data_IF_702118995012
#
_entry.id   IF_702118995012
#
_cell.length_a   1.000
_cell.length_b   1.000
_cell.length_c   1.000
_cell.angle_alpha   90.00
_cell.angle_beta   90.00
_cell.angle_gamma   90.00
#
_symmetry.space_group_name_H-M   'P 1'
#
loop_
_entity.id
_entity.type
_entity.pdbx_description
1 polymer ?
#
# COMPACT_ATOMS: atom_id res chain seq x y z
N UNK A 1 32.16 34.50 32.61
CA UNK A 1 32.60 33.21 31.71
C UNK A 1 31.47 32.97 31.78
N UNK A 2 31.41 32.84 29.99
CA UNK A 2 30.17 32.12 29.40
C UNK A 2 30.42 30.79 28.44
N UNK A 3 29.09 30.15 29.34
CA UNK A 3 29.78 28.71 28.45
C UNK A 3 28.90 28.52 26.51
N UNK A 4 29.80 28.17 26.06
CA UNK A 4 29.73 28.49 24.74
C UNK A 4 28.55 26.93 24.34
N UNK A 5 28.05 27.77 23.59
CA UNK A 5 26.19 26.90 22.55
C UNK A 5 26.71 25.90 21.76
N UNK A 6 26.35 24.80 22.40
CA UNK A 6 26.34 23.32 21.56
C UNK A 6 25.02 23.61 20.40
N UNK A 7 25.69 23.76 18.92
CA UNK A 7 25.43 23.84 17.59
C UNK A 7 25.19 21.78 17.62
N UNK A 8 23.71 22.01 17.50
CA UNK A 8 22.81 20.75 17.46
C UNK A 8 23.09 20.63 15.61
N UNK A 9 24.00 19.75 15.51
CA UNK A 9 24.29 18.65 14.10
C UNK A 9 22.53 18.32 13.48
N UNK A 10 22.45 18.91 12.03
CA UNK A 10 20.82 18.58 11.91
C UNK A 10 21.51 17.37 10.58
N UNK A 11 21.14 16.32 11.63
CA UNK A 11 21.41 14.77 10.50
C UNK A 11 20.87 15.25 9.25
N UNK A 12 20.89 15.81 8.27
CA UNK A 12 20.54 15.05 7.01
C UNK A 12 20.42 13.82 6.89
N UNK A 13 18.87 13.16 6.73
CA UNK A 13 18.81 11.69 6.38
C UNK A 13 19.06 11.80 5.23
N UNK A 14 19.95 11.01 4.76
CA UNK A 14 20.03 10.80 3.32
C UNK A 14 18.98 10.06 2.61
N UNK A 15 18.03 10.48 1.83
CA UNK A 15 16.90 9.91 1.24
C UNK A 15 17.62 9.05 0.31
N UNK A 16 17.23 7.62 0.87
CA UNK A 16 17.95 6.17 -0.16
C UNK A 16 16.65 6.22 -1.32
N UNK A 17 16.87 6.39 -2.59
CA UNK A 17 16.41 6.14 -3.44
C UNK A 17 15.77 4.39 -3.15
N UNK A 18 14.49 4.44 -3.00
CA UNK A 18 13.73 3.18 -3.11
C UNK A 18 13.51 2.74 -4.39
N UNK A 19 14.08 1.15 -4.34
CA UNK A 19 13.47 0.25 -5.63
C UNK A 19 12.13 1.06 -6.12
N UNK A 20 11.24 0.56 -4.83
CA UNK A 20 9.95 0.84 -5.35
C UNK A 20 9.02 2.32 -5.07
N UNK A 21 8.16 2.68 -5.99
CA UNK A 21 7.29 3.49 -5.89
C UNK A 21 6.55 4.19 -4.76
N UNK A 22 6.14 2.86 -3.86
CA UNK A 22 5.41 2.97 -2.66
C UNK A 22 5.37 1.56 -1.47
N UNK A 23 5.86 1.76 0.06
CA UNK A 23 5.67 0.95 0.67
C UNK A 23 4.71 1.64 2.02
N UNK A 24 3.86 0.00 1.99
CA UNK A 24 2.69 -0.06 2.91
C UNK A 24 2.81 -0.85 4.06
N UNK A 25 2.96 0.07 5.32
CA UNK A 25 2.85 -0.82 6.63
C UNK A 25 1.69 -0.69 7.13
N UNK A 26 0.65 -1.59 7.42
CA UNK A 26 -0.95 -1.45 7.81
C UNK A 26 -0.56 -2.66 9.18
N UNK A 27 -1.93 -2.16 10.15
CA UNK A 27 -2.53 -3.16 10.87
C UNK A 27 -3.86 -3.39 10.83
N UNK A 28 -4.88 -4.13 10.91
CA UNK A 28 -6.01 -4.56 11.12
C UNK A 28 -6.22 -3.92 12.33
N UNK A 29 -8.02 -2.92 11.92
CA UNK A 29 -8.74 -2.20 12.88
C UNK A 29 -9.58 -2.45 13.43
N UNK A 30 -10.34 -3.39 12.69
CA UNK A 30 -11.63 -4.13 12.44
C UNK A 30 -11.22 -5.72 11.59
N UNK A 31 -12.06 -6.46 11.94
CA UNK A 31 -12.76 -7.64 11.23
C UNK A 31 -13.78 -8.08 11.39
N UNK A 32 -14.67 -8.39 10.02
CA UNK A 32 -15.63 -8.72 10.46
C UNK A 32 -16.12 -9.74 9.58
N UNK A 33 -16.32 -11.09 10.04
CA UNK A 33 -17.34 -12.16 9.29
C UNK A 33 -18.93 -11.70 8.68
N UNK A 34 -18.74 -11.54 7.04
CA UNK A 34 -19.34 -11.41 6.19
C UNK A 34 -20.30 -12.83 6.12
N UNK A 35 -20.16 -13.55 5.74
CA UNK A 35 -20.46 -14.88 5.92
C UNK A 35 -19.77 -15.99 5.53
N UNK A 36 -20.02 -17.56 6.14
CA UNK A 36 -19.94 -18.63 6.07
C UNK A 36 -20.34 -19.71 5.52
N UNK A 37 -20.22 -19.93 4.47
CA UNK A 37 -20.85 -20.90 3.80
C UNK A 37 -20.01 -22.39 3.22
N UNK A 38 -19.91 -23.53 2.65
CA UNK A 38 -19.32 -24.33 2.53
C UNK A 38 -17.51 -24.56 2.46
N UNK A 39 -17.54 -24.18 3.52
CA UNK A 39 -15.74 -23.77 3.87
C UNK A 39 -15.03 -22.46 3.07
N UNK A 40 -16.05 -21.90 2.24
CA UNK A 40 -15.46 -20.02 2.16
C UNK A 40 -15.76 -19.69 3.59
N UNK A 41 -15.12 -18.59 3.45
CA UNK A 41 -15.19 -17.61 4.56
C UNK A 41 -15.36 -16.20 3.54
N UNK A 42 -16.35 -14.96 4.29
CA UNK A 42 -16.54 -13.86 3.58
C UNK A 42 -16.13 -12.74 4.61
N UNK A 43 -15.07 -12.26 4.64
CA UNK A 43 -14.70 -11.47 5.55
C UNK A 43 -14.20 -9.87 5.22
N UNK A 44 -14.66 -8.81 5.99
CA UNK A 44 -14.35 -7.40 5.58
C UNK A 44 -13.00 -7.23 6.92
N UNK A 45 -12.14 -6.17 6.42
CA UNK A 45 -10.97 -5.68 7.32
C UNK A 45 -10.67 -4.01 6.64
N UNK A 46 -10.64 -3.86 7.63
CA UNK A 46 -10.25 -2.58 7.62
C UNK A 46 -8.96 -2.13 8.21
N UNK A 47 -7.81 -1.59 7.74
CA UNK A 47 -6.47 -1.61 8.11
C UNK A 47 -6.02 0.34 7.98
N UNK A 48 -5.44 0.25 8.97
CA UNK A 48 -4.54 1.60 9.02
C UNK A 48 -2.87 1.63 9.45
N UNK A 49 -2.85 2.21 8.62
CA UNK A 49 -1.24 2.40 8.71
C UNK A 49 -0.66 3.67 8.20
N UNK A 50 0.75 3.07 7.62
CA UNK A 50 1.48 4.41 6.97
C UNK A 50 2.00 3.91 5.50
N UNK A 51 1.88 4.78 4.69
CA UNK A 51 2.64 5.09 3.03
C UNK A 51 3.66 5.89 2.93
N UNK A 52 4.64 5.61 2.29
CA UNK A 52 5.86 5.68 1.88
C UNK A 52 6.32 5.43 0.53
N UNK A 53 6.79 6.51 -0.06
CA UNK A 53 7.11 6.16 -1.34
C UNK A 53 7.94 7.64 -1.70
N UNK A 54 8.28 7.38 -3.18
CA UNK A 54 8.73 8.62 -4.24
C UNK A 54 7.85 10.13 -4.65
N UNK A 55 6.58 9.22 -4.25
CA UNK A 55 5.66 11.04 -5.13
C UNK A 55 4.88 11.22 -3.62
N UNK A 56 4.81 11.07 -2.79
CA UNK A 56 4.25 11.18 -1.47
C UNK A 56 4.43 10.00 -0.64
N UNK A 57 4.15 10.64 1.06
CA UNK A 57 4.37 9.77 2.18
C UNK A 57 2.91 9.99 3.08
N UNK A 58 2.77 9.77 4.16
CA UNK A 58 1.42 9.62 4.75
C UNK A 58 0.79 8.56 5.67
N UNK A 59 -0.62 8.63 5.94
CA UNK A 59 -1.66 7.58 6.48
C UNK A 59 -2.01 7.10 5.50
N UNK A 60 -2.14 6.12 5.87
CA UNK A 60 -3.10 4.46 4.99
C UNK A 60 -4.44 4.40 5.29
N UNK A 61 -5.37 4.00 4.75
CA UNK A 61 -6.58 3.60 4.86
C UNK A 61 -7.13 2.72 4.14
N UNK A 62 -7.45 1.55 4.80
CA UNK A 62 -8.02 0.87 3.06
C UNK A 62 -9.28 -0.18 4.22
N UNK A 63 -10.29 -0.75 2.87
CA UNK A 63 -10.92 -1.75 3.56
C UNK A 63 -10.67 -2.69 2.21
N UNK A 64 -10.43 -4.16 3.09
CA UNK A 64 -10.46 -5.09 2.09
C UNK A 64 -11.31 -5.94 2.24
N UNK A 65 -12.22 -6.68 0.92
CA UNK A 65 -13.74 -7.54 1.04
C UNK A 65 -12.64 -8.82 0.69
N UNK A 66 -12.44 -10.10 1.40
CA UNK A 66 -11.93 -10.97 1.12
C UNK A 66 -12.73 -12.02 0.95
N UNK A 67 -12.33 -13.49 0.07
CA UNK A 67 -13.01 -14.67 0.37
C UNK A 67 -11.94 -15.73 0.18
N UNK A 68 -11.84 -16.20 1.46
CA UNK A 68 -10.67 -17.07 1.86
C UNK A 68 -11.50 -18.70 1.93
N UNK A 69 -10.47 -19.35 1.45
CA UNK A 69 -10.86 -20.82 0.87
C UNK A 69 -10.11 -21.56 1.87
N UNK A 70 -10.44 -22.47 2.06
CA UNK A 70 -10.25 -23.64 3.44
C UNK A 70 -8.45 -23.95 3.32
N UNK A 71 -7.80 -23.59 2.33
CA UNK A 71 -6.43 -23.90 2.45
C UNK A 71 -6.30 -21.93 3.26
N UNK A 72 -6.33 -21.60 3.48
CA UNK A 72 -6.47 -20.15 3.67
C UNK A 72 -5.53 -19.10 2.76
N UNK A 73 -6.19 -19.60 1.16
CA UNK A 73 -6.19 -18.39 0.21
C UNK A 73 -6.87 -17.85 -0.11
N UNK A 74 -6.89 -16.11 -0.41
CA UNK A 74 -7.95 -15.90 -0.69
C UNK A 74 -7.72 -14.75 -1.83
N UNK A 75 -9.01 -14.42 -2.61
CA UNK A 75 -9.46 -13.54 -2.82
C UNK A 75 -9.64 -12.27 -2.49
N UNK A 76 -9.41 -11.01 -3.15
CA UNK A 76 -9.62 -9.69 -2.32
C UNK A 76 -10.12 -8.45 -3.40
N UNK A 77 -11.05 -8.03 -2.71
CA UNK A 77 -11.19 -6.60 -3.71
C UNK A 77 -10.76 -5.68 -2.80
N UNK A 78 -10.30 -4.56 -2.99
CA UNK A 78 -9.46 -3.32 -2.19
C UNK A 78 -10.12 -1.79 -2.31
N UNK A 79 -10.33 -1.02 -1.22
CA UNK A 79 -10.31 0.30 -1.63
C UNK A 79 -10.02 0.79 -0.40
N UNK A 80 -8.86 1.92 -0.97
CA UNK A 80 -8.18 2.64 -0.26
C UNK A 80 -8.04 4.11 -0.27
N UNK A 81 -7.75 4.66 0.58
CA UNK A 81 -7.29 6.33 0.78
C UNK A 81 -5.71 6.44 1.55
N UNK A 82 -5.15 7.30 0.81
CA UNK A 82 -4.01 7.94 1.41
C UNK A 82 -4.21 9.40 1.32
N UNK A 83 -3.92 9.69 2.83
CA UNK A 83 -3.61 11.12 3.00
C UNK A 83 -2.77 11.33 3.45
N UNK A 84 -1.89 12.45 2.60
CA UNK A 84 -0.37 13.08 2.57
C UNK A 84 -0.48 13.34 3.71
N UNK A 85 1.40 13.61 4.07
CA UNK A 85 1.62 14.63 5.42
C UNK A 85 1.67 15.83 4.99
N UNK A 86 0.95 16.41 3.46
CA UNK A 86 0.35 18.12 2.81
C UNK A 86 -0.74 17.71 3.10
N UNK A 87 -1.69 16.70 3.38
CA UNK A 87 -3.55 16.78 3.64
C UNK A 87 -4.32 16.47 2.52
N UNK A 88 -3.36 16.39 1.24
CA UNK A 88 -3.90 15.60 -0.16
C UNK A 88 -4.79 14.15 -0.22
N UNK A 89 -5.31 13.92 -0.44
CA UNK A 89 -6.00 12.63 -0.55
C UNK A 89 -5.56 12.02 -2.08
N UNK A 90 -5.22 11.16 -1.88
CA UNK A 90 -5.46 9.92 -3.30
C UNK A 90 -6.15 8.35 -2.78
N UNK A 91 -7.12 8.28 -3.60
CA UNK A 91 -7.76 7.19 -3.42
C UNK A 91 -7.49 6.26 -4.65
N UNK A 92 -8.28 4.90 -4.31
CA UNK A 92 -7.69 3.68 -5.18
C UNK A 92 -8.50 2.66 -5.10
N UNK A 93 -8.54 1.61 -6.17
CA UNK A 93 -9.78 0.53 -5.81
C UNK A 93 -8.92 -0.26 -6.97
N UNK A 94 -8.64 -1.81 -6.34
CA UNK A 94 -8.45 -3.00 -7.32
C UNK A 94 -8.47 -4.45 -6.44
N UNK A 95 -8.19 -5.42 -7.12
CA UNK A 95 -7.82 -6.64 -6.39
C UNK A 95 -6.86 -7.01 -6.28
N UNK A 96 -6.67 -8.63 -5.31
CA UNK A 96 -5.77 -8.85 -4.92
C UNK A 96 -5.80 -10.20 -4.86
N UNK A 97 -4.69 -11.12 -4.69
CA UNK A 97 -4.39 -12.68 -4.14
C UNK A 97 -3.77 -12.69 -2.36
N UNK A 98 -4.50 -13.49 -1.91
CA UNK A 98 -3.49 -14.46 -0.73
C UNK A 98 -2.85 -15.60 -1.43
N UNK A 99 -1.88 -15.39 -1.20
CA UNK A 99 -1.96 -17.65 -1.39
C UNK A 99 -1.86 -18.13 -0.17
N UNK A 100 -2.08 -19.67 -0.01
CA UNK A 100 -2.11 -19.73 1.52
C UNK A 100 -1.12 -19.92 2.02
N UNK A 101 -1.05 -19.50 3.60
CA UNK A 101 0.14 -19.41 4.42
C UNK A 101 0.92 -20.40 4.29
N UNK A 102 2.27 -19.87 3.84
CA UNK A 102 3.60 -20.81 3.70
C UNK A 102 4.16 -21.24 5.34
N UNK A 103 3.79 -19.89 6.08
CA UNK A 103 4.63 -19.97 7.83
C UNK A 103 3.40 -20.04 8.38
N UNK A 104 3.57 -20.25 9.54
CA UNK A 104 2.63 -19.97 11.13
C UNK A 104 1.91 -18.42 10.84
N UNK A 105 0.68 -18.55 10.48
CA UNK A 105 0.00 -16.79 10.01
C UNK A 105 0.66 -16.01 8.75
N UNK A 106 1.70 -16.23 8.08
CA UNK A 106 2.42 -15.52 6.89
C UNK A 106 1.20 -16.54 5.67
N UNK A 107 1.48 -15.21 4.81
CA UNK A 107 1.01 -15.66 3.81
C UNK A 107 1.88 -14.31 2.51
N UNK A 108 1.41 -14.74 1.45
CA UNK A 108 2.02 -13.53 0.44
C UNK A 108 0.84 -13.11 -0.34
N UNK A 109 0.96 -11.92 -0.57
CA UNK A 109 -0.01 -10.68 -0.75
C UNK A 109 0.43 -10.36 -2.60
N UNK A 110 -0.16 -10.07 -2.98
CA UNK A 110 -0.18 -9.50 -4.09
C UNK A 110 -1.70 -8.24 -4.79
N UNK A 111 -1.34 -7.56 -5.15
CA UNK A 111 -2.57 -6.69 -5.52
C UNK A 111 -2.36 -5.80 -6.63
N UNK A 112 -3.49 -5.56 -7.36
CA UNK A 112 -3.31 -4.14 -8.46
C UNK A 112 -4.75 -3.57 -8.68
N UNK A 113 -4.46 -2.52 -9.20
CA UNK A 113 -6.04 -1.59 -9.37
C UNK A 113 -5.16 -0.05 -9.98
N UNK A 114 -6.13 0.83 -10.05
CA UNK A 114 -6.15 2.16 -10.67
C UNK A 114 -6.36 3.23 -9.66
N UNK A 115 -5.68 4.74 -9.81
CA UNK A 115 -5.57 5.54 -8.27
C UNK A 115 -6.18 6.91 -8.81
N UNK A 116 -7.09 7.85 -7.72
CA UNK A 116 -7.05 8.71 -8.48
C UNK A 116 -6.62 9.91 -7.33
N UNK A 117 -6.35 11.03 -7.73
CA UNK A 117 -6.09 11.79 -6.76
C UNK A 117 -6.66 13.39 -7.31
N UNK A 118 -7.16 14.47 -5.91
CA UNK A 118 -7.83 15.54 -6.71
C UNK A 118 -6.51 16.60 -6.49
N UNK A 119 -5.47 16.36 -5.82
CA UNK A 119 -4.81 17.34 -5.71
C UNK A 119 -3.67 17.82 -6.71
N UNK A 120 -3.51 19.24 -6.89
CA UNK A 120 -2.88 19.27 -8.34
C UNK A 120 -1.17 18.78 -8.31
N UNK A 121 -0.74 18.78 -7.52
CA UNK A 121 0.83 18.52 -7.43
C UNK A 121 0.83 16.95 -7.82
N UNK A 122 -0.13 16.03 -7.49
CA UNK A 122 -0.41 14.86 -7.99
C UNK A 122 -1.03 14.12 -9.05
N UNK A 123 -1.85 14.71 -10.29
CA UNK A 123 -2.81 15.05 -10.93
C UNK A 123 -1.92 13.98 -11.63
N UNK A 124 -0.60 13.80 -11.97
CA UNK A 124 -0.34 12.59 -13.06
C UNK A 124 -0.22 11.30 -12.30
N UNK A 125 -0.68 10.98 -11.11
CA UNK A 125 -1.28 10.19 -10.54
C UNK A 125 -2.83 9.36 -10.97
N UNK A 126 -3.73 10.07 -11.75
CA UNK A 126 -5.01 10.33 -11.95
C UNK A 126 -5.08 9.28 -13.03
N UNK A 127 -5.71 7.95 -13.23
CA UNK A 127 -6.03 7.01 -13.76
C UNK A 127 -4.63 5.88 -13.85
N UNK A 128 -3.44 6.21 -13.03
CA UNK A 128 -2.62 5.65 -13.04
C UNK A 128 -2.97 4.15 -12.12
N UNK A 129 -2.46 2.73 -12.73
CA UNK A 129 -1.87 1.81 -12.38
C UNK A 129 -1.33 1.64 -11.20
N UNK A 130 -1.78 0.79 -9.82
CA UNK A 130 -0.95 0.30 -9.02
C UNK A 130 -0.42 -1.19 -9.22
N UNK A 131 0.34 -1.51 -8.96
CA UNK A 131 0.41 -3.16 -8.21
C UNK A 131 1.87 -2.83 -6.98
N UNK A 132 1.25 -4.21 -5.96
CA UNK A 132 1.91 -4.71 -4.83
C UNK A 132 2.33 -5.97 -4.74
N UNK A 133 3.47 -6.04 -3.86
CA UNK A 133 3.49 -7.59 -3.63
C UNK A 133 3.49 -7.55 -2.14
N UNK A 134 3.84 -8.42 -1.18
CA UNK A 134 4.12 -8.51 0.16
C UNK A 134 4.01 -9.51 0.80
N UNK A 135 3.47 -9.49 2.32
CA UNK A 135 3.30 -10.19 3.32
C UNK A 135 2.27 -9.70 4.62
N UNK A 136 1.14 -10.79 4.57
CA UNK A 136 0.41 -10.78 5.68
C UNK A 136 0.55 -11.84 6.86
N UNK A 137 0.55 -11.02 7.67
CA UNK A 137 0.47 -11.67 8.91
C UNK A 137 -1.01 -11.89 9.82
N UNK A 138 -1.60 -12.91 9.55
CA UNK A 138 -3.30 -13.25 9.60
C UNK A 138 -3.27 -13.39 11.71
N UNK A 139 -2.09 -13.58 12.46
CA UNK A 139 -1.92 -13.54 13.64
C UNK A 139 -1.70 -12.54 14.53
N UNK A 140 -0.94 -11.55 13.75
CA UNK A 140 -0.55 -10.17 14.35
C UNK A 140 -1.66 -8.97 13.60
N UNK A 141 -2.30 -9.42 12.37
CA UNK A 141 -3.37 -8.52 11.75
C UNK A 141 -2.33 -7.83 11.11
N UNK A 142 -1.50 -7.82 10.59
CA UNK A 142 -0.19 -7.00 10.00
C UNK A 142 0.13 -7.25 8.16
N UNK A 143 -0.10 -6.13 7.75
CA UNK A 143 0.07 -6.13 6.52
C UNK A 143 1.58 -5.31 5.87
N UNK A 144 2.06 -5.77 5.08
CA UNK A 144 3.73 -5.45 4.61
C UNK A 144 3.76 -5.37 3.48
N UNK A 145 3.26 -4.60 2.26
CA UNK A 145 3.56 -4.82 0.85
C UNK A 145 4.79 -3.66 0.40
N UNK A 146 5.12 -3.50 -0.97
CA UNK A 146 5.99 -2.80 -1.72
C UNK A 146 5.27 -2.90 -2.54
N UNK A 147 5.20 -1.97 -4.07
CA UNK A 147 4.78 -1.68 -5.44
C UNK A 147 5.28 -0.49 -6.26
N UNK A 148 4.64 -0.78 -7.38
CA UNK A 148 5.32 0.22 -8.28
C UNK A 148 3.79 1.00 -9.21
N UNK A 149 4.11 2.07 -9.10
CA UNK A 149 2.99 2.94 -10.38
C UNK A 149 3.30 3.09 -11.34
N UNK A 150 2.28 2.45 -12.88
CA UNK A 150 2.44 2.77 -14.02
C UNK A 150 1.43 4.07 -14.44
N UNK A 151 2.00 5.27 -14.70
CA UNK A 151 1.39 6.61 -15.07
C UNK A 151 0.85 6.26 -16.49
N UNK A 152 -0.37 6.51 -16.58
CA UNK A 152 -0.87 6.98 -18.23
C UNK A 152 -0.19 7.98 -18.68
N UNK A 153 0.51 8.00 -20.00
CA UNK A 153 1.05 9.30 -20.66
C UNK A 153 2.73 9.27 -20.80
N UNK A 154 3.30 8.44 -19.99
CA UNK A 154 4.39 8.19 -20.23
C UNK A 154 4.27 7.02 -20.95
N UNK A 155 4.42 7.36 -22.06
CA UNK A 155 5.17 6.61 -23.56
C UNK A 155 6.69 6.84 -23.88
N UNK A 156 7.43 5.98 -23.43
CA UNK A 156 9.18 6.12 -23.81
C UNK A 156 8.97 6.14 -24.83
N UNK A 157 8.93 7.57 -25.20
CA UNK A 157 9.67 7.72 -26.81
C UNK A 157 10.66 7.34 -26.64
N UNK A 158 10.68 5.71 -27.74
CA UNK A 158 11.88 5.41 -28.05
C UNK A 158 12.05 5.94 -29.11
N UNK A 159 13.61 7.02 -29.17
CA UNK A 159 14.49 7.68 -29.85
C UNK A 159 14.84 6.92 -30.79
N UNK A 160 14.33 5.99 -31.88
CA UNK A 160 15.14 5.20 -32.92
C UNK A 160 16.46 5.95 -33.61
N UNK A 161 17.35 6.43 -32.93
CA UNK A 161 18.57 6.98 -34.04
C UNK A 161 18.47 6.21 -35.12
N UNK A 162 18.44 6.51 -36.52
CA UNK A 162 18.55 5.91 -37.62
C UNK A 162 20.40 6.72 -37.85
#
# INVERSE_FOLDING_TARGET
MAKPASKKRSSHKKLVSSKYDVIIKAKATTTRIVDISNEIVRFESNDKGQVTGKHYSGVHWDTVESTMLADGSATMTIRYLHMTNKGESITGTGTGTQMAPYKRGIAKVTGEGTMWTSAPRLSHLNGGRWSVEGEVNTIKETVAVKGNFTISGMQKTIIINY
#
